data_IF_323081882333
#
_entry.id   IF_323081882333
#
_cell.length_a   1.000
_cell.length_b   1.000
_cell.length_c   1.000
_cell.angle_alpha   90.00
_cell.angle_beta   90.00
_cell.angle_gamma   90.00
#
_symmetry.space_group_name_H-M   'P 1'
#
loop_
_entity.id
_entity.type
_entity.pdbx_description
1 polymer ?
#
# COMPACT_ATOMS: atom_id res chain seq x y z
N UNK A 1 8.51 22.79 -6.28
CA UNK A 1 7.72 21.39 -6.75
C UNK A 1 7.60 21.05 -7.82
N UNK A 2 8.93 20.01 -8.63
CA UNK A 2 8.71 20.27 -9.88
C UNK A 2 8.42 18.87 -10.30
N UNK A 3 7.31 18.74 -10.86
CA UNK A 3 6.43 17.54 -11.50
C UNK A 3 6.96 16.95 -12.71
N UNK A 4 7.74 15.84 -11.87
CA UNK A 4 8.31 14.90 -13.08
C UNK A 4 7.18 14.14 -14.30
N UNK A 5 6.78 15.02 -15.10
CA UNK A 5 6.04 13.73 -16.23
C UNK A 5 7.18 13.03 -16.55
N UNK A 6 6.75 11.31 -17.04
CA UNK A 6 7.62 10.65 -17.55
C UNK A 6 7.21 11.02 -19.05
N UNK A 7 7.94 10.78 -19.82
CA UNK A 7 8.41 10.96 -21.86
C UNK A 7 7.65 9.54 -22.19
N UNK A 8 6.30 9.36 -22.55
CA UNK A 8 6.56 8.77 -23.51
C UNK A 8 4.72 8.56 -24.12
N UNK A 9 4.78 9.90 -24.86
CA UNK A 9 3.90 10.09 -26.32
C UNK A 9 4.52 10.16 -27.10
N UNK A 10 4.94 9.35 -27.78
CA UNK A 10 5.12 9.07 -29.58
C UNK A 10 3.78 9.74 -30.01
N UNK A 11 3.69 10.78 -30.04
CA UNK A 11 2.98 10.82 -31.46
C UNK A 11 2.71 10.33 -32.79
N UNK A 12 1.95 9.23 -33.04
CA UNK A 12 2.05 8.76 -34.16
C UNK A 12 1.47 10.24 -35.45
N UNK A 13 2.11 10.76 -35.82
CA UNK A 13 1.14 11.42 -37.52
C UNK A 13 0.93 10.23 -38.33
N UNK A 14 -0.10 10.08 -38.88
CA UNK A 14 -0.93 9.26 -39.95
C UNK A 14 -0.67 10.63 -41.19
N UNK A 15 -0.03 9.83 -42.21
CA UNK A 15 0.03 10.84 -43.40
C UNK A 15 1.62 10.86 -44.41
N UNK A 16 1.83 9.63 -45.11
CA UNK A 16 2.62 9.44 -46.21
C UNK A 16 2.27 8.95 -46.71
N UNK A 17 1.60 9.08 -48.28
CA UNK A 17 1.15 8.19 -49.09
C UNK A 17 1.97 7.26 -50.05
N UNK A 18 1.71 6.01 -49.51
CA UNK A 18 2.93 4.98 -49.95
C UNK A 18 2.77 4.85 -51.53
N UNK A 19 3.88 4.83 -51.79
CA UNK A 19 3.95 4.64 -53.50
C UNK A 19 3.16 3.11 -53.86
N UNK A 20 2.76 3.56 -54.78
CA UNK A 20 2.07 2.05 -55.68
C UNK A 20 3.02 1.66 -56.33
N UNK A 21 3.18 0.49 -55.62
CA UNK A 21 3.72 -0.82 -56.39
C UNK A 21 2.97 -1.34 -57.38
N UNK A 22 2.96 -1.05 -58.53
CA UNK A 22 2.54 -2.46 -59.69
C UNK A 22 2.82 -4.01 -59.10
N UNK A 23 1.52 -3.80 -59.24
CA UNK A 23 1.78 -5.86 -58.90
C UNK A 23 2.63 -6.40 -59.60
N UNK A 24 3.88 -6.99 -59.47
CA UNK A 24 4.94 -7.79 -59.84
C UNK A 24 3.57 -9.17 -60.31
N UNK A 25 3.89 -9.87 -62.16
CA UNK A 25 2.95 -10.93 -61.97
C UNK A 25 3.32 -12.07 -61.15
N UNK A 26 2.64 -12.28 -60.36
CA UNK A 26 2.90 -13.87 -59.74
C UNK A 26 3.01 -15.17 -60.46
N UNK A 27 4.56 -15.50 -60.21
CA UNK A 27 4.68 -16.53 -61.07
C UNK A 27 4.30 -17.90 -60.27
N UNK A 28 3.43 -18.92 -60.75
CA UNK A 28 2.86 -20.00 -59.95
C UNK A 28 3.60 -20.89 -59.49
N UNK A 29 4.86 -20.64 -59.72
CA UNK A 29 5.62 -22.35 -59.46
C UNK A 29 6.61 -21.41 -57.97
N UNK A 30 5.83 -20.73 -57.26
CA UNK A 30 6.51 -20.32 -56.23
C UNK A 30 5.93 -20.48 -54.36
N UNK A 31 4.35 -20.87 -55.24
CA UNK A 31 3.24 -21.01 -54.04
C UNK A 31 3.41 -22.30 -53.40
N UNK A 32 4.48 -23.13 -53.20
CA UNK A 32 4.96 -24.57 -53.25
C UNK A 32 5.80 -24.71 -52.12
N UNK A 33 6.27 -24.10 -51.48
CA UNK A 33 6.75 -24.32 -50.29
C UNK A 33 7.19 -23.41 -49.42
N UNK A 34 6.53 -22.54 -48.70
CA UNK A 34 6.41 -21.90 -47.73
C UNK A 34 5.39 -22.39 -46.56
N UNK A 35 6.32 -23.94 -46.61
CA UNK A 35 5.90 -24.43 -44.75
C UNK A 35 6.51 -23.29 -43.81
N UNK A 36 5.84 -22.83 -43.35
CA UNK A 36 6.62 -22.20 -42.31
C UNK A 36 6.86 -23.38 -41.03
N UNK A 37 8.06 -23.97 -41.43
CA UNK A 37 8.56 -24.67 -40.36
C UNK A 37 8.89 -24.11 -39.54
N UNK A 38 8.17 -23.63 -38.14
CA UNK A 38 8.21 -23.62 -37.22
C UNK A 38 9.58 -23.79 -36.45
N UNK A 39 10.54 -23.35 -36.70
CA UNK A 39 12.20 -23.25 -36.22
C UNK A 39 12.18 -24.57 -35.00
N UNK A 40 12.39 -25.53 -34.65
CA UNK A 40 12.29 -26.57 -33.00
C UNK A 40 12.92 -25.52 -32.15
N UNK A 41 14.34 -24.95 -32.91
CA UNK A 41 14.62 -23.85 -31.87
C UNK A 41 13.81 -23.14 -30.94
N UNK A 42 12.83 -22.05 -31.79
CA UNK A 42 12.14 -20.62 -31.39
C UNK A 42 11.27 -21.60 -30.36
N UNK A 43 10.46 -22.79 -31.04
CA UNK A 43 9.83 -23.08 -29.81
C UNK A 43 10.51 -23.70 -28.85
N UNK A 44 11.59 -24.32 -28.24
CA UNK A 44 12.44 -24.99 -27.11
C UNK A 44 12.34 -23.06 -26.22
N UNK A 45 12.51 -22.12 -27.02
CA UNK A 45 13.09 -21.13 -26.48
C UNK A 45 11.90 -20.20 -25.86
N UNK A 46 10.84 -20.37 -26.62
CA UNK A 46 9.64 -20.23 -26.14
C UNK A 46 9.17 -20.81 -24.47
N UNK A 47 9.01 -21.53 -24.79
CA UNK A 47 8.86 -22.92 -24.16
C UNK A 47 9.52 -22.33 -22.58
N UNK A 48 10.96 -22.22 -22.42
CA UNK A 48 12.05 -22.04 -21.55
C UNK A 48 11.40 -20.68 -20.89
N UNK A 49 11.35 -19.54 -21.99
CA UNK A 49 11.18 -18.29 -21.63
C UNK A 49 9.71 -18.28 -20.65
N UNK A 50 8.52 -18.89 -21.11
CA UNK A 50 7.40 -19.18 -20.19
C UNK A 50 7.25 -19.93 -19.12
N UNK A 51 8.37 -20.86 -18.84
CA UNK A 51 8.20 -21.51 -17.87
C UNK A 51 9.49 -21.07 -16.60
N UNK A 52 10.42 -20.33 -17.10
CA UNK A 52 10.85 -18.51 -16.13
C UNK A 52 10.07 -18.29 -15.83
N UNK A 53 9.27 -17.17 -16.59
CA UNK A 53 8.21 -16.34 -16.13
C UNK A 53 7.22 -16.90 -14.98
N UNK A 54 6.41 -17.80 -15.01
CA UNK A 54 6.20 -18.75 -14.44
C UNK A 54 6.68 -19.06 -13.05
N UNK A 55 7.84 -20.00 -12.78
CA UNK A 55 8.70 -19.60 -11.90
C UNK A 55 8.88 -18.24 -10.98
N UNK A 56 9.35 -17.32 -11.80
CA UNK A 56 9.63 -16.43 -11.12
C UNK A 56 8.57 -15.30 -10.58
N UNK A 57 6.93 -15.85 -10.95
CA UNK A 57 5.79 -14.95 -10.42
C UNK A 57 4.87 -15.80 -9.68
N UNK A 58 5.55 -17.56 -9.62
CA UNK A 58 5.42 -18.18 -8.49
C UNK A 58 5.85 -17.93 -7.82
N UNK A 59 7.29 -17.56 -7.59
CA UNK A 59 8.11 -17.33 -6.05
C UNK A 59 7.77 -15.89 -5.68
N UNK A 60 7.15 -14.84 -6.68
CA UNK A 60 6.77 -13.59 -5.82
C UNK A 60 5.54 -13.64 -5.49
N UNK A 61 4.36 -14.00 -5.90
CA UNK A 61 2.95 -14.64 -5.07
C UNK A 61 3.22 -15.27 -3.81
N UNK A 62 4.14 -16.75 -4.07
CA UNK A 62 4.66 -17.29 -2.27
C UNK A 62 4.92 -16.33 -1.69
N UNK A 63 6.05 -15.15 -1.82
CA UNK A 63 6.59 -14.58 -0.78
C UNK A 63 5.39 -13.53 -0.71
N UNK A 64 5.44 -12.84 -1.20
CA UNK A 64 4.14 -12.00 -0.93
C UNK A 64 2.89 -12.46 0.25
N UNK A 65 2.29 -13.84 -0.31
CA UNK A 65 1.43 -14.74 0.50
C UNK A 65 1.91 -15.00 1.91
N UNK A 66 3.53 -15.06 2.20
CA UNK A 66 4.16 -15.50 3.50
C UNK A 66 4.35 -14.34 4.00
N UNK A 67 5.02 -13.28 3.63
CA UNK A 67 4.84 -12.33 4.47
C UNK A 67 3.47 -11.15 4.79
N UNK A 68 2.43 -11.44 3.80
CA UNK A 68 1.05 -10.81 4.11
C UNK A 68 0.40 -11.62 5.43
N UNK A 69 0.47 -13.33 5.37
CA UNK A 69 0.47 -14.09 6.73
C UNK A 69 0.75 -13.63 7.81
N UNK A 70 2.33 -13.98 7.58
CA UNK A 70 3.17 -13.05 8.49
C UNK A 70 2.68 -11.41 9.71
N UNK A 71 2.83 -10.63 8.51
CA UNK A 71 2.06 -9.34 8.72
C UNK A 71 0.67 -9.22 9.45
N UNK A 72 0.11 -9.69 8.79
CA UNK A 72 -1.48 -9.99 9.79
C UNK A 72 -1.23 -10.74 10.77
N UNK A 73 -0.63 -11.95 10.72
CA UNK A 73 -0.81 -12.70 12.64
C UNK A 73 -0.05 -11.69 13.32
N UNK A 74 1.24 -11.00 13.50
CA UNK A 74 1.96 -9.73 14.11
C UNK A 74 0.72 -8.80 14.34
N UNK A 75 0.12 -8.37 13.39
CA UNK A 75 -1.06 -7.21 13.86
C UNK A 75 -2.00 -7.98 14.76
N UNK A 76 -2.29 -8.48 14.56
CA UNK A 76 -3.45 -9.30 15.22
C UNK A 76 -2.53 -9.68 16.91
N UNK A 77 -2.01 -10.64 17.03
CA UNK A 77 -1.15 -10.16 18.43
C UNK A 77 -0.98 -9.30 19.08
N UNK A 78 -0.38 -8.59 18.34
CA UNK A 78 -0.29 -7.10 18.90
C UNK A 78 -1.75 -5.90 18.98
N UNK A 79 -2.83 -6.46 18.06
CA UNK A 79 -3.93 -5.93 18.44
C UNK A 79 -4.80 -5.89 19.83
N UNK A 80 -4.43 -7.68 20.08
CA UNK A 80 -5.12 -8.41 21.07
C UNK A 80 -4.28 -7.96 22.40
N UNK A 81 -2.93 -7.76 22.42
CA UNK A 81 -1.99 -7.54 23.37
C UNK A 81 -2.21 -5.98 23.91
N UNK A 82 -2.46 -5.21 22.63
CA UNK A 82 -2.74 -3.97 23.11
C UNK A 82 -4.10 -3.40 23.80
N UNK A 83 -5.35 -4.38 23.27
CA UNK A 83 -6.33 -4.06 23.92
C UNK A 83 -6.88 -5.00 25.44
N UNK A 84 -5.82 -5.66 25.49
CA UNK A 84 -5.66 -6.35 26.80
C UNK A 84 -5.18 -5.84 27.58
N UNK A 85 -4.18 -4.73 27.77
CA UNK A 85 -3.35 -3.84 28.24
C UNK A 85 -4.33 -2.05 28.44
N UNK A 86 -5.28 -2.44 27.69
CA UNK A 86 -6.10 -1.09 27.89
C UNK A 86 -7.08 -1.14 28.74
N UNK A 87 -7.23 0.03 29.46
CA UNK A 87 -8.86 0.33 30.23
C UNK A 87 -9.17 1.66 29.53
N UNK A 88 -10.45 1.61 29.88
CA UNK A 88 -11.05 2.26 29.18
C UNK A 88 -10.67 4.10 29.52
N UNK A 89 -10.49 5.06 28.58
CA UNK A 89 -10.50 6.30 29.22
C UNK A 89 -11.06 6.81 30.22
N UNK A 90 -11.11 7.96 31.04
CA UNK A 90 -11.75 8.31 32.21
C UNK A 90 -12.94 9.21 31.42
N UNK A 91 -13.84 9.94 31.91
CA UNK A 91 -14.64 10.90 31.42
C UNK A 91 -14.49 11.83 31.13
N UNK A 92 -13.50 12.39 31.48
CA UNK A 92 -12.48 14.22 31.55
C UNK A 92 -12.22 13.77 29.91
N UNK A 93 -11.31 12.89 29.68
CA UNK A 93 -10.49 12.43 28.57
C UNK A 93 -11.56 12.27 27.36
N UNK A 94 -12.65 11.69 27.45
CA UNK A 94 -13.77 11.41 26.30
C UNK A 94 -14.61 12.31 25.96
N UNK A 95 -15.08 13.25 27.35
CA UNK A 95 -15.81 14.72 27.16
C UNK A 95 -14.84 15.47 26.14
N UNK A 96 -13.63 15.54 26.71
CA UNK A 96 -12.76 16.41 25.94
C UNK A 96 -12.12 16.11 24.62
N UNK A 97 -12.09 14.96 24.30
CA UNK A 97 -12.10 14.61 22.83
C UNK A 97 -13.26 14.57 22.33
N UNK A 98 -14.30 14.49 22.43
CA UNK A 98 -15.72 15.01 21.72
C UNK A 98 -15.57 16.34 21.30
N UNK A 99 -15.28 16.70 22.37
CA UNK A 99 -15.06 18.81 21.89
C UNK A 99 -14.06 18.93 20.94
N UNK A 100 -13.28 18.41 20.74
CA UNK A 100 -11.93 18.31 19.88
C UNK A 100 -12.52 17.79 18.70
N UNK A 101 -13.33 16.66 18.92
CA UNK A 101 -13.82 15.99 17.70
C UNK A 101 -14.49 16.86 17.06
N UNK A 102 -15.82 17.07 17.71
CA UNK A 102 -16.86 18.37 17.02
C UNK A 102 -16.47 19.43 16.50
N UNK A 103 -15.53 20.39 16.71
CA UNK A 103 -14.51 21.58 16.37
C UNK A 103 -13.55 21.37 15.26
N UNK A 104 -13.50 19.78 15.57
CA UNK A 104 -12.04 18.99 14.39
C UNK A 104 -13.34 18.63 12.78
N UNK A 105 -14.64 18.41 13.15
CA UNK A 105 -15.94 18.44 12.31
C UNK A 105 -15.50 16.91 12.21
N UNK A 106 -15.06 16.04 12.76
CA UNK A 106 -15.00 14.47 12.22
C UNK A 106 -16.28 13.84 12.42
N UNK A 107 -16.68 12.81 11.49
CA UNK A 107 -17.67 12.07 11.21
C UNK A 107 -17.72 11.01 12.05
N UNK A 108 -16.37 10.43 13.06
CA UNK A 108 -17.00 9.75 13.81
C UNK A 108 -15.69 9.90 15.05
N UNK A 109 -15.83 9.19 16.29
CA UNK A 109 -15.23 9.44 17.16
C UNK A 109 -14.40 8.16 17.58
N UNK A 110 -13.09 8.02 17.46
CA UNK A 110 -12.01 7.24 18.08
C UNK A 110 -12.64 6.54 19.17
N UNK A 111 -13.18 5.51 19.12
CA UNK A 111 -12.53 4.89 20.63
C UNK A 111 -11.09 5.25 21.64
N UNK A 112 -11.28 5.60 23.05
CA UNK A 112 -10.44 6.33 23.87
C UNK A 112 -10.04 5.27 24.77
N UNK A 113 -8.78 4.63 24.79
CA UNK A 113 -8.23 3.95 25.52
C UNK A 113 -7.23 4.81 26.33
N UNK A 114 -7.42 4.11 27.23
CA UNK A 114 -5.64 4.72 28.20
C UNK A 114 -4.74 3.11 28.72
N UNK A 115 -3.65 3.60 28.96
CA UNK A 115 -2.52 2.25 29.04
C UNK A 115 -1.45 2.39 29.83
N UNK A 116 -1.27 1.91 31.18
CA UNK A 116 0.09 1.94 31.96
C UNK A 116 1.18 1.56 31.36
N UNK A 117 1.10 1.34 30.39
CA UNK A 117 2.70 1.24 29.51
C UNK A 117 3.36 2.57 29.06
N UNK A 118 4.68 2.40 29.13
CA UNK A 118 5.83 3.63 28.78
C UNK A 118 5.33 3.75 27.47
N UNK A 119 4.27 4.46 26.95
CA UNK A 119 4.24 4.63 24.96
C UNK A 119 4.19 5.68 24.94
N UNK A 120 4.39 6.47 23.85
CA UNK A 120 3.80 7.37 22.99
C UNK A 120 2.44 7.35 22.71
N UNK A 121 1.75 8.26 22.46
CA UNK A 121 -0.12 8.23 22.02
C UNK A 121 -0.03 7.60 20.56
N UNK A 122 -0.72 6.83 20.47
CA UNK A 122 -1.04 5.52 19.45
C UNK A 122 -2.54 5.67 19.16
N UNK A 123 -1.99 6.17 17.78
CA UNK A 123 -3.40 5.51 16.60
C UNK A 123 -3.71 4.52 15.78
N UNK A 124 -4.04 3.41 16.34
CA UNK A 124 -4.52 2.28 15.83
C UNK A 124 -5.71 2.27 14.87
N UNK A 125 -5.66 1.31 14.13
CA UNK A 125 -6.72 1.30 13.14
C UNK A 125 -6.82 -0.57 12.30
N UNK A 126 -7.84 -0.97 13.39
CA UNK A 126 -7.94 -2.58 12.32
C UNK A 126 -9.79 -2.65 12.50
N UNK A 127 -9.84 -3.53 11.69
CA UNK A 127 -11.21 -3.46 11.33
C UNK A 127 -12.49 -2.64 11.17
N UNK A 128 -12.00 -1.50 10.73
CA UNK A 128 -13.01 -0.32 10.51
C UNK A 128 -13.04 0.43 11.76
N UNK A 129 -12.26 0.39 12.60
CA UNK A 129 -12.96 0.91 14.01
C UNK A 129 -11.13 1.77 14.55
N UNK A 130 -11.01 3.32 15.03
CA UNK A 130 -10.17 3.84 15.34
C UNK A 130 -10.08 3.83 16.56
N UNK A 131 -9.36 3.36 17.02
CA UNK A 131 -8.45 3.23 18.76
C UNK A 131 -7.55 4.20 18.68
N UNK A 132 -7.41 5.62 19.90
CA UNK A 132 -6.87 5.84 20.64
C UNK A 132 -6.45 5.46 21.58
N UNK A 133 -5.06 5.37 22.02
CA UNK A 133 -4.45 4.84 22.94
C UNK A 133 -3.17 6.05 23.95
N UNK A 134 -4.01 6.65 24.87
CA UNK A 134 -3.08 7.55 25.82
C UNK A 134 -2.45 6.70 26.67
N UNK A 135 -1.11 6.99 27.54
CA UNK A 135 -0.56 6.36 28.42
C UNK A 135 -0.84 7.35 29.63
N UNK A 136 -1.25 6.61 30.49
CA UNK A 136 -1.80 7.46 31.93
C UNK A 136 -0.67 8.18 32.12
N UNK A 137 0.67 7.68 32.12
CA UNK A 137 1.40 8.63 32.42
C UNK A 137 1.48 9.68 31.80
N UNK A 138 1.14 10.39 30.91
CA UNK A 138 0.43 11.44 29.86
C UNK A 138 -0.53 12.30 30.59
N UNK A 139 -1.32 11.86 31.15
CA UNK A 139 -2.46 12.00 31.80
C UNK A 139 -2.23 12.64 33.51
N UNK A 140 -1.26 12.17 33.89
CA UNK A 140 -0.80 12.68 35.46
C UNK A 140 0.63 13.11 35.69
N UNK A 141 1.33 13.46 34.36
CA UNK A 141 2.26 13.87 34.84
C UNK A 141 2.35 15.46 34.33
N UNK A 142 1.12 15.34 32.98
CA UNK A 142 1.25 16.97 32.13
C UNK A 142 -0.17 17.52 32.58
N UNK A 143 0.01 18.93 32.55
CA UNK A 143 -0.88 19.97 33.09
C UNK A 143 -2.19 19.98 32.15
N UNK A 144 -3.70 19.99 32.40
CA UNK A 144 -4.61 19.61 31.38
C UNK A 144 -4.42 20.23 29.99
N UNK A 145 -3.80 21.68 30.20
CA UNK A 145 -3.75 22.13 28.68
C UNK A 145 -3.06 21.29 27.76
N UNK A 146 -1.63 20.63 28.08
CA UNK A 146 -1.05 20.36 27.49
C UNK A 146 -1.07 18.80 26.68
N UNK A 147 -2.14 18.14 27.77
CA UNK A 147 -2.35 16.62 27.07
C UNK A 147 -3.93 17.33 25.87
N UNK A 148 -4.04 18.22 26.44
CA UNK A 148 -5.60 18.62 25.25
C UNK A 148 -4.88 19.01 23.99
N UNK A 149 -3.47 19.60 23.76
CA UNK A 149 -3.01 19.83 23.02
C UNK A 149 -2.27 18.70 22.21
N UNK A 150 -1.43 17.37 22.52
CA UNK A 150 -1.54 16.42 22.26
C UNK A 150 -2.74 15.56 21.75
N UNK A 151 -3.85 15.16 22.02
CA UNK A 151 -5.30 15.11 22.12
C UNK A 151 -5.51 15.44 20.64
N UNK A 152 -5.58 16.75 20.65
CA UNK A 152 -5.94 17.70 19.37
C UNK A 152 -5.04 17.11 17.89
N UNK A 153 -4.19 17.24 18.19
CA UNK A 153 -2.77 16.50 17.23
C UNK A 153 -2.82 15.33 17.05
N UNK A 154 -3.61 14.46 17.92
CA UNK A 154 -4.01 12.61 17.43
C UNK A 154 -5.35 12.83 16.36
N UNK A 155 -6.45 13.54 17.00
CA UNK A 155 -7.69 13.81 16.33
C UNK A 155 -7.06 14.34 14.71
N UNK A 156 -6.19 15.41 14.66
CA UNK A 156 -5.95 15.84 13.71
C UNK A 156 -5.40 14.75 12.48
N UNK A 157 -4.47 14.43 13.26
CA UNK A 157 -4.14 12.79 11.96
C UNK A 157 -5.16 12.21 11.45
N UNK A 158 -6.08 12.18 12.34
CA UNK A 158 -7.64 10.79 12.29
C UNK A 158 -8.37 11.67 11.24
N UNK A 159 -8.23 13.19 10.79
CA UNK A 159 -9.35 13.76 10.39
C UNK A 159 -8.38 13.66 9.00
N UNK A 160 -7.07 13.99 8.87
CA UNK A 160 -6.21 13.60 7.82
C UNK A 160 -5.83 12.57 6.92
N UNK A 161 -6.41 10.96 7.70
CA UNK A 161 -6.31 10.26 7.14
C UNK A 161 -5.43 9.20 6.70
N UNK A 162 -4.23 10.00 8.03
CA UNK A 162 -2.71 9.42 7.79
C UNK A 162 -2.15 8.10 7.99
N UNK A 163 -3.72 7.54 8.72
CA UNK A 163 -3.66 5.37 8.95
C UNK A 163 -3.86 5.35 7.86
N UNK A 164 -4.53 5.90 6.15
CA UNK A 164 -4.43 4.85 5.14
C UNK A 164 -3.07 5.07 4.21
N UNK A 165 -2.35 6.29 4.52
CA UNK A 165 -1.03 6.78 3.94
C UNK A 165 -0.07 5.54 4.97
N UNK A 166 -0.35 5.58 5.78
CA UNK A 166 0.76 3.95 6.52
C UNK A 166 -0.09 2.69 5.86
N UNK A 167 -1.53 2.02 6.05
CA UNK A 167 -1.89 1.40 4.79
C UNK A 167 -1.41 1.12 3.78
N UNK A 168 -1.51 2.40 2.68
CA UNK A 168 -0.36 1.80 1.59
C UNK A 168 0.51 2.12 1.72
N UNK A 169 1.57 2.37 2.42
CA UNK A 169 3.14 2.12 2.68
C UNK A 169 3.56 0.59 2.99
N UNK A 170 2.73 0.21 4.00
CA UNK A 170 2.63 -1.64 4.39
C UNK A 170 2.52 -2.30 2.75
N UNK A 171 1.00 -2.18 2.28
CA UNK A 171 0.52 -2.79 0.88
C UNK A 171 1.85 -2.77 0.05
N UNK A 172 2.56 -1.49 -0.23
CA UNK A 172 3.46 -1.39 -1.18
C UNK A 172 4.57 -1.91 -1.08
N UNK A 173 5.10 -2.03 0.36
CA UNK A 173 5.92 -2.68 1.04
C UNK A 173 5.92 -4.74 1.09
N UNK A 174 4.46 -4.72 0.81
CA UNK A 174 4.26 -6.30 0.37
C UNK A 174 4.53 -6.57 -1.15
N UNK A 175 3.44 -5.50 -1.94
CA UNK A 175 4.20 -5.99 -3.45
C UNK A 175 5.41 -5.67 -3.53
N UNK A 176 5.89 -4.93 -3.37
CA UNK A 176 7.89 -4.43 -3.83
C UNK A 176 8.54 -5.41 -2.52
N UNK A 177 8.51 -6.54 -2.09
CA UNK A 177 9.21 -6.82 -1.13
C UNK A 177 10.89 -6.90 -1.37
N UNK A 178 10.95 -7.40 -2.55
CA UNK A 178 12.32 -7.94 -3.60
C UNK A 178 13.07 -6.64 -3.76
N UNK A 179 12.04 -5.35 -3.26
CA UNK A 179 12.91 -4.16 -4.21
C UNK A 179 13.72 -3.82 -2.88
N UNK A 180 14.97 -3.70 -2.87
CA UNK A 180 16.23 -3.13 -1.91
C UNK A 180 15.78 -1.39 -1.26
N UNK A 181 15.32 -0.96 -2.77
CA UNK A 181 15.15 0.48 -2.03
C UNK A 181 13.61 0.77 -1.11
N UNK A 182 12.87 -0.31 -1.45
CA UNK A 182 11.78 -0.41 -0.39
C UNK A 182 12.05 -0.35 0.94
N UNK A 183 13.21 -0.79 1.39
CA UNK A 183 13.98 -1.03 2.80
C UNK A 183 14.67 0.09 3.12
N UNK A 184 15.18 0.86 2.00
CA UNK A 184 16.13 2.04 2.69
C UNK A 184 15.11 2.87 2.20
N UNK A 185 14.00 3.06 2.09
CA UNK A 185 13.08 4.15 2.34
C UNK A 185 11.88 4.36 3.39
N UNK A 186 12.28 3.24 4.42
CA UNK A 186 11.91 2.57 5.66
C UNK A 186 12.59 3.46 6.68
#
# INVERSE_FOLDING_TARGET
>A
VKLITPPFFHLIIPGTPSPILNPLPLDPSVASSTSLSLDPAASDLNQKLLSSKILLTGLWFTGTIVLLIFSLTKAFFFHRQLLASCQPAPAEVKNKARQLASALKLKKLPKIHTTSASLTPLVWWLGGRIHLVLPQSILQKMPPHEWQWGLAHELAHIKRRDHLVRWMEWASGLAFWWNPLMWLAR
#
